data_IF_482638455652
#
_entry.id   IF_482638455652
#
_cell.length_a   1.000
_cell.length_b   1.000
_cell.length_c   1.000
_cell.angle_alpha   90.00
_cell.angle_beta   90.00
_cell.angle_gamma   90.00
#
_symmetry.space_group_name_H-M   'P 1'
#
loop_
_entity.id
_entity.type
_entity.pdbx_description
1 polymer ?
#
# COMPACT_ATOMS: atom_id res chain seq x y z
N UNK A 1 3.87 -5.36 -1.87
CA UNK A 1 3.62 -4.13 -1.25
C UNK A 1 1.54 -3.86 -1.32
N UNK A 2 0.54 -4.20 -0.04
CA UNK A 2 -0.49 -4.30 -0.32
C UNK A 2 -1.02 -2.23 0.54
N UNK A 3 -1.80 -1.75 -0.25
CA UNK A 3 -1.85 -0.27 -0.09
C UNK A 3 -2.64 -0.25 1.03
N UNK A 4 -3.70 -1.56 0.95
CA UNK A 4 -4.55 -1.14 2.18
C UNK A 4 -4.36 -2.10 3.63
N UNK A 5 -2.70 -2.93 3.26
CA UNK A 5 -2.33 -3.37 4.87
C UNK A 5 -1.74 -1.84 5.40
N UNK A 6 -0.81 -1.08 4.42
CA UNK A 6 -0.61 0.40 5.21
C UNK A 6 -1.56 1.58 5.47
N UNK A 7 -2.86 1.34 5.05
CA UNK A 7 -3.57 1.96 5.59
C UNK A 7 -4.43 1.59 6.87
N UNK A 8 -4.09 -0.32 6.81
CA UNK A 8 -4.72 -0.63 8.41
C UNK A 8 -3.78 -0.43 9.21
N UNK A 9 -1.95 -0.21 8.97
CA UNK A 9 -1.67 -0.35 9.89
C UNK A 9 -1.49 1.56 10.25
N UNK A 10 -1.59 2.07 9.54
CA UNK A 10 -1.61 3.75 10.20
C UNK A 10 -2.99 3.73 10.98
N UNK A 11 -4.32 2.83 10.97
CA UNK A 11 -5.02 2.80 11.87
C UNK A 11 -4.70 2.06 13.51
N UNK A 12 -3.68 1.58 13.75
CA UNK A 12 -3.10 1.17 14.64
C UNK A 12 -2.92 1.48 15.66
N UNK A 13 -2.95 1.52 16.98
CA UNK A 13 -2.81 2.12 18.42
C UNK A 13 -1.16 1.64 18.52
N UNK A 14 -0.61 2.45 19.82
CA UNK A 14 0.40 1.95 20.58
C UNK A 14 0.64 0.31 21.07
N UNK A 15 -0.58 -0.35 21.28
CA UNK A 15 -1.03 -1.79 21.04
C UNK A 15 -0.82 -2.38 19.82
N UNK A 16 -0.87 -1.89 18.78
CA UNK A 16 -0.91 -2.83 17.63
C UNK A 16 -1.78 -3.26 17.04
N UNK A 17 -3.57 -2.59 17.89
CA UNK A 17 -4.54 -3.03 17.65
C UNK A 17 -5.16 -2.03 16.79
N UNK A 18 -6.02 -2.59 15.75
CA UNK A 18 -6.38 -1.28 14.82
C UNK A 18 -7.90 -0.52 15.54
N UNK A 19 -7.59 0.21 15.69
CA UNK A 19 -8.96 1.06 16.07
C UNK A 19 -10.13 1.50 15.49
N UNK A 20 -11.29 0.88 16.28
CA UNK A 20 -12.42 1.22 14.65
C UNK A 20 -12.85 2.58 14.95
N UNK A 21 -12.48 3.60 15.67
CA UNK A 21 -12.73 5.65 15.73
C UNK A 21 -11.89 5.74 14.63
N UNK A 22 -10.60 5.20 14.12
CA UNK A 22 -10.10 5.73 13.15
C UNK A 22 -10.97 5.19 11.80
N UNK A 23 -11.21 3.94 11.49
CA UNK A 23 -11.74 3.54 10.48
C UNK A 23 -13.02 4.55 10.41
N UNK A 24 -14.33 4.59 11.82
CA UNK A 24 -15.41 5.54 11.73
C UNK A 24 -15.21 6.63 11.13
N UNK A 25 -13.69 7.68 11.44
CA UNK A 25 -13.62 8.71 11.65
C UNK A 25 -13.52 9.05 9.84
N UNK A 26 -12.61 8.26 9.06
CA UNK A 26 -12.21 8.19 7.75
C UNK A 26 -13.43 7.91 7.16
N UNK A 27 -14.47 6.86 7.52
CA UNK A 27 -15.79 6.90 6.79
C UNK A 27 -16.61 8.11 6.77
N UNK A 28 -17.02 8.53 7.84
CA UNK A 28 -17.41 9.87 8.32
C UNK A 28 -16.72 11.02 7.27
N UNK A 29 -15.66 11.24 7.56
CA UNK A 29 -15.12 12.30 6.45
C UNK A 29 -15.29 11.82 4.84
N UNK A 30 -14.99 10.74 4.27
CA UNK A 30 -15.53 10.03 3.15
C UNK A 30 -16.95 10.58 2.66
N UNK A 31 -18.02 10.36 3.70
CA UNK A 31 -19.52 10.86 3.20
C UNK A 31 -19.37 12.29 3.44
N UNK A 32 -18.92 13.25 4.22
CA UNK A 32 -18.93 14.29 3.95
C UNK A 32 -18.25 14.52 2.34
N UNK A 33 -17.68 14.38 2.07
CA UNK A 33 -16.81 14.32 0.33
C UNK A 33 -17.43 14.03 -0.12
N UNK A 34 -18.42 12.97 -0.23
CA UNK A 34 -19.34 12.65 -1.28
C UNK A 34 -20.83 13.42 -1.11
N UNK A 35 -21.12 14.03 -0.11
CA UNK A 35 -22.27 14.44 -0.05
C UNK A 35 -21.72 16.27 -0.78
N UNK A 36 -20.60 16.58 -0.90
CA UNK A 36 -19.66 17.94 -1.23
C UNK A 36 -20.12 17.87 -2.95
N UNK A 37 -19.30 16.52 -3.21
CA UNK A 37 -19.49 16.00 -4.41
C UNK A 37 -20.78 16.11 -5.21
N UNK A 38 -21.43 15.41 -4.40
CA UNK A 38 -22.85 15.65 -5.27
C UNK A 38 -23.82 17.29 -5.45
N UNK A 39 -23.20 17.92 -4.38
CA UNK A 39 -23.61 19.26 -4.78
C UNK A 39 -22.97 19.92 -5.99
N UNK A 40 -22.01 19.53 -6.48
CA UNK A 40 -21.18 19.74 -8.18
C UNK A 40 -20.19 20.21 -7.64
N UNK A 41 -19.49 20.26 -6.41
CA UNK A 41 -18.08 20.73 -6.00
C UNK A 41 -16.85 19.81 -6.27
N UNK A 42 -16.17 20.07 -6.81
CA UNK A 42 -15.03 19.38 -7.14
C UNK A 42 -14.82 18.26 -5.95
N UNK A 43 -13.96 16.94 -6.23
CA UNK A 43 -13.62 15.59 -4.97
C UNK A 43 -12.02 16.99 -4.80
N UNK A 44 -12.32 16.60 -3.55
CA UNK A 44 -10.82 17.00 -2.34
C UNK A 44 -9.85 15.89 -3.08
N UNK A 45 -9.07 16.23 -3.48
CA UNK A 45 -7.67 15.67 -3.74
C UNK A 45 -6.45 16.05 -2.75
N UNK A 46 -5.28 15.05 -2.47
CA UNK A 46 -4.02 15.31 -2.05
C UNK A 46 -3.17 14.33 -2.73
N UNK A 47 -2.20 14.92 -2.61
CA UNK A 47 -1.09 14.23 -3.33
C UNK A 47 -0.34 13.14 -2.43
N UNK A 48 0.10 11.65 -2.99
CA UNK A 48 -0.08 11.04 -2.26
C UNK A 48 1.98 10.84 -1.65
N UNK A 49 2.55 11.42 -2.55
CA UNK A 49 3.86 11.67 -2.26
C UNK A 49 4.06 12.62 -1.10
N UNK A 50 3.21 13.09 -0.60
CA UNK A 50 2.94 13.97 0.79
C UNK A 50 2.47 13.27 1.93
N UNK A 51 2.05 12.11 2.30
CA UNK A 51 1.71 11.24 2.82
C UNK A 51 2.90 10.35 3.74
N UNK A 52 4.09 10.43 3.02
CA UNK A 52 4.88 9.54 3.20
C UNK A 52 5.92 10.34 4.36
N UNK A 53 5.99 10.47 5.46
CA UNK A 53 6.28 11.18 6.55
C UNK A 53 8.08 11.02 5.93
N UNK A 54 8.78 12.25 5.87
CA UNK A 54 9.84 12.42 5.43
C UNK A 54 10.39 11.27 4.66
N UNK A 55 10.60 11.16 3.25
CA UNK A 55 10.92 10.21 1.75
C UNK A 55 12.20 10.21 2.41
N UNK A 56 12.87 9.55 2.15
CA UNK A 56 14.53 9.31 2.09
C UNK A 56 15.31 10.16 0.85
N UNK A 57 15.95 10.96 1.06
CA UNK A 57 16.70 11.95 0.20
C UNK A 57 16.68 11.07 -1.44
N UNK A 58 17.00 9.88 -1.32
CA UNK A 58 16.87 8.93 -2.53
C UNK A 58 15.70 9.07 -2.97
N UNK A 59 14.48 9.00 -2.63
CA UNK A 59 13.18 9.11 -3.13
C UNK A 59 12.90 10.13 -3.88
N UNK A 60 13.04 11.12 -2.71
CA UNK A 60 12.89 12.97 -3.41
C UNK A 60 13.31 13.05 -4.68
N UNK A 61 14.59 12.70 -4.67
CA UNK A 61 15.41 12.75 -5.73
C UNK A 61 15.21 11.64 -7.46
N UNK A 62 14.04 11.15 -6.83
CA UNK A 62 14.00 9.63 -7.59
C UNK A 62 13.04 10.46 -8.72
N UNK A 63 11.93 10.99 -7.34
CA UNK A 63 10.64 11.57 -7.98
C UNK A 63 10.91 13.07 -9.00
N UNK A 64 11.42 13.60 -8.74
CA UNK A 64 12.02 14.81 -9.42
C UNK A 64 12.78 14.46 -10.81
N UNK A 65 13.25 13.43 -11.40
CA UNK A 65 13.92 13.19 -12.20
C UNK A 65 13.23 12.52 -13.15
N UNK A 66 12.16 11.33 -12.63
CA UNK A 66 11.52 10.72 -13.73
C UNK A 66 10.06 10.53 -13.78
N UNK A 67 9.79 12.13 -13.91
CA UNK A 67 8.31 12.63 -13.68
C UNK A 67 7.87 11.93 -15.19
N UNK A 68 6.82 11.96 -15.15
CA UNK A 68 5.84 11.74 -16.96
C UNK A 68 4.83 12.66 -16.67
N UNK A 69 4.16 13.36 -17.37
CA UNK A 69 2.99 14.48 -17.54
C UNK A 69 1.91 13.76 -16.90
N UNK A 70 1.46 12.62 -17.40
CA UNK A 70 -0.13 11.99 -17.06
C UNK A 70 0.31 11.52 -15.40
N UNK A 71 1.33 11.29 -14.69
CA UNK A 71 1.50 10.66 -13.87
C UNK A 71 1.58 11.93 -12.29
N UNK A 72 0.15 12.38 -12.21
CA UNK A 72 -0.13 13.67 -11.47
C UNK A 72 0.01 13.31 -9.89
N UNK A 73 0.52 12.44 -8.85
CA UNK A 73 0.43 11.62 -7.61
C UNK A 73 -0.74 12.01 -7.08
N UNK A 74 -2.03 12.26 -7.85
CA UNK A 74 -2.87 12.98 -6.92
C UNK A 74 -3.89 11.88 -6.64
N UNK A 75 -4.47 11.85 -6.00
CA UNK A 75 -5.88 10.53 -5.47
C UNK A 75 -6.58 11.43 -4.62
N UNK A 76 -8.18 10.89 -4.80
CA UNK A 76 -9.09 11.66 -4.36
C UNK A 76 -9.01 11.15 -2.64
N UNK A 77 -9.17 12.32 -1.78
CA UNK A 77 -9.12 12.19 -0.59
C UNK A 77 -9.82 11.07 0.39
N UNK A 78 -11.22 10.72 0.02
CA UNK A 78 -12.24 9.48 0.44
C UNK A 78 -11.84 8.92 -0.34
N UNK A 79 -11.04 7.69 -1.13
CA UNK A 79 -10.07 6.51 -2.00
C UNK A 79 -9.96 6.16 -0.46
N UNK A 80 -9.28 6.83 0.07
CA UNK A 80 -8.49 6.17 1.58
C UNK A 80 -9.47 5.15 2.32
N UNK A 81 -11.08 5.25 2.64
CA UNK A 81 -11.78 4.70 3.10
C UNK A 81 -11.93 2.94 2.33
N UNK A 82 -11.76 3.52 1.00
CA UNK A 82 -11.68 2.03 0.04
C UNK A 82 -10.58 1.52 0.37
N UNK A 83 -9.56 2.14 0.80
CA UNK A 83 -8.30 1.43 0.76
C UNK A 83 -8.64 0.68 2.59
N UNK A 84 -8.88 1.09 3.34
CA UNK A 84 -8.66 0.24 4.51
C UNK A 84 -9.67 -0.87 4.28
N UNK A 85 -10.73 -1.20 3.59
CA UNK A 85 -11.21 -2.57 3.21
C UNK A 85 -10.28 -3.30 2.19
N UNK A 86 -9.90 -2.81 1.23
CA UNK A 86 -9.30 -3.45 0.29
C UNK A 86 -7.61 -4.30 0.63
N UNK A 87 -8.10 -5.56 -0.15
CA UNK A 87 -6.61 -6.56 0.30
C UNK A 87 -6.44 -7.01 -1.29
N UNK A 88 -5.53 -6.63 -1.48
CA UNK A 88 -4.92 -7.04 -3.23
C UNK A 88 -4.62 -8.62 -2.96
N UNK A 89 -4.20 -9.04 -2.08
CA UNK A 89 -3.70 -10.42 -1.78
C UNK A 89 -4.16 -11.42 -1.38
N UNK A 90 -5.67 -11.18 -0.89
CA UNK A 90 -6.44 -11.64 -0.32
C UNK A 90 -6.77 -13.72 -0.47
N UNK A 91 -6.95 -13.80 -1.98
CA UNK A 91 -6.71 -14.98 -2.35
C UNK A 91 -5.79 -15.55 -2.90
N UNK A 92 -4.47 -15.48 -2.64
CA UNK A 92 -3.02 -15.62 -3.05
C UNK A 92 -2.84 -17.33 -3.66
N UNK A 93 -3.70 -17.62 -2.35
CA UNK A 93 -3.74 -19.09 -2.19
C UNK A 93 -4.03 -19.81 -3.23
N UNK A 94 -5.27 -19.19 -4.17
CA UNK A 94 -6.33 -19.64 -5.05
C UNK A 94 -5.56 -19.32 -6.61
N UNK A 95 -3.96 -18.79 -6.55
CA UNK A 95 -3.25 -18.95 -7.74
C UNK A 95 -2.57 -20.30 -7.93
N UNK A 96 -2.32 -21.04 -6.93
CA UNK A 96 -1.97 -22.36 -6.97
C UNK A 96 -2.32 -23.41 -7.63
N UNK A 97 -2.35 -24.41 -8.78
CA UNK A 97 -0.87 -24.53 -8.73
C UNK A 97 0.10 -23.35 -9.86
N UNK A 98 -0.08 -22.55 -10.22
CA UNK A 98 0.14 -21.16 -10.67
C UNK A 98 1.74 -20.97 -10.15
N UNK A 99 2.90 -20.67 -10.74
CA UNK A 99 4.40 -20.19 -9.88
C UNK A 99 4.02 -18.83 -10.04
N UNK A 100 4.15 -18.50 -7.85
CA UNK A 100 4.06 -17.26 -7.81
C UNK A 100 5.78 -16.80 -7.53
N UNK A 101 5.76 -15.71 -7.86
CA UNK A 101 7.78 -15.00 -7.40
C UNK A 101 7.04 -13.46 -7.22
N UNK A 102 7.75 -13.89 -5.61
CA UNK A 102 7.76 -12.11 -5.62
C UNK A 102 9.18 -11.66 -5.40
N UNK A 103 9.67 -10.40 -5.66
CA UNK A 103 10.74 -9.85 -5.93
C UNK A 103 10.44 -8.81 -5.00
N UNK A 104 11.19 -8.20 -3.73
CA UNK A 104 11.58 -7.55 -2.72
C UNK A 104 13.17 -7.53 -2.22
N UNK A 105 13.60 -5.97 -2.34
CA UNK A 105 14.78 -5.20 -2.09
C UNK A 105 14.90 -5.80 -0.39
N UNK A 106 15.98 -6.35 -0.36
CA UNK A 106 16.13 -6.66 1.06
C UNK A 106 16.14 -5.20 1.73
N UNK A 107 17.38 -4.26 1.80
CA UNK A 107 17.13 -2.77 1.84
C UNK A 107 15.49 -1.91 1.69
N UNK A 108 14.61 -2.28 1.00
CA UNK A 108 13.38 -2.02 0.94
C UNK A 108 12.58 -1.71 2.38
N UNK A 109 11.90 -0.55 2.28
CA UNK A 109 11.10 -0.05 3.38
C UNK A 109 10.14 -0.73 3.31
N UNK A 110 9.39 -1.13 2.17
CA UNK A 110 8.32 -1.93 1.94
C UNK A 110 8.90 -3.47 1.60
N UNK A 111 9.52 -3.93 2.33
CA UNK A 111 10.30 -5.11 1.99
C UNK A 111 9.34 -6.53 3.11
N UNK A 112 9.01 -5.33 4.66
CA UNK A 112 8.40 -6.08 5.45
C UNK A 112 6.98 -6.35 4.95
N UNK A 113 6.42 -5.04 3.86
CA UNK A 113 5.05 -5.54 3.29
C UNK A 113 4.63 -6.91 2.67
N UNK A 114 5.88 -7.27 1.67
CA UNK A 114 5.91 -8.87 1.12
C UNK A 114 6.16 -9.77 1.47
N UNK A 115 6.56 -10.12 2.64
CA UNK A 115 6.81 -11.45 3.47
C UNK A 115 5.27 -11.68 3.66
N UNK A 116 4.63 -11.09 4.63
CA UNK A 116 3.68 -12.19 4.77
C UNK A 116 2.56 -12.20 3.72
N UNK A 117 3.07 -11.97 2.52
CA UNK A 117 1.46 -12.33 1.65
C UNK A 117 2.71 -13.45 0.67
N UNK A 118 3.90 -13.65 0.32
CA UNK A 118 4.54 -15.27 -0.17
C UNK A 118 4.04 -16.18 1.06
N UNK A 119 4.28 -15.59 2.36
CA UNK A 119 3.60 -16.75 3.24
C UNK A 119 2.48 -17.57 3.05
N UNK A 120 1.20 -16.59 2.76
CA UNK A 120 -0.06 -17.15 2.86
C UNK A 120 -0.12 -18.09 1.17
N UNK A 121 0.68 -17.90 0.30
CA UNK A 121 0.78 -17.99 -1.43
C UNK A 121 1.19 -19.98 -0.93
N UNK A 122 0.43 -20.73 -1.43
CA UNK A 122 1.02 -22.15 -2.09
C UNK A 122 1.74 -22.18 -3.26
N UNK A 123 2.65 -23.54 -2.94
CA UNK A 123 3.25 -24.15 -4.00
C UNK A 123 2.43 -24.28 -5.41
N UNK A 124 3.70 -24.42 -5.93
CA UNK A 124 5.10 -23.60 -6.21
C UNK A 124 4.43 -21.83 -5.88
N UNK A 125 5.86 -21.41 -4.99
CA UNK A 125 5.96 -20.02 -4.47
C UNK A 125 7.77 -19.66 -4.33
N UNK A 126 8.05 -18.61 -4.49
CA UNK A 126 9.70 -18.29 -4.60
C UNK A 126 9.47 -16.73 -3.99
N UNK A 127 10.75 -16.22 -3.23
CA UNK A 127 10.97 -14.98 -3.10
C UNK A 127 12.38 -14.73 -3.36
N UNK A 128 12.60 -13.75 -4.22
CA UNK A 128 13.81 -13.36 -4.74
C UNK A 128 14.32 -11.42 -3.90
N UNK A 129 15.47 -11.74 -3.43
CA UNK A 129 16.09 -10.64 -2.89
C UNK A 129 17.54 -9.91 -3.42
N UNK A 130 17.08 -8.60 -4.31
CA UNK A 130 18.56 -8.21 -4.90
C UNK A 130 19.55 -7.38 -4.18
N UNK A 131 20.67 -8.43 -3.85
CA UNK A 131 21.59 -7.52 -3.40
C UNK A 131 21.78 -7.88 -1.90
N UNK A 132 21.33 -8.24 -0.95
CA UNK A 132 21.67 -9.43 -0.24
C UNK A 132 22.49 -10.82 -0.20
N UNK A 133 23.63 -10.75 0.37
CA UNK A 133 24.48 -12.53 -0.20
C UNK A 133 23.18 -13.33 1.05
N UNK A 134 22.47 -13.57 0.13
CA UNK A 134 21.60 -15.21 0.67
C UNK A 134 20.26 -14.86 -0.62
N UNK A 135 20.19 -16.43 -1.17
CA UNK A 135 18.90 -16.80 -1.85
C UNK A 135 17.85 -17.32 -0.68
N UNK A 136 16.97 -16.28 -0.28
CA UNK A 136 15.49 -16.99 0.78
C UNK A 136 14.74 -17.66 -0.15
N UNK A 137 14.73 -18.97 -0.85
CA UNK A 137 14.45 -19.69 -1.64
C UNK A 137 13.78 -19.18 -2.87
N UNK A 138 13.89 -20.11 -3.81
CA UNK A 138 14.55 -22.05 -4.59
C UNK A 138 15.57 -21.20 -6.19
N UNK A 139 17.08 -22.11 -5.51
CA UNK A 139 17.77 -22.56 -6.30
C UNK A 139 17.96 -23.79 -5.63
#
# INVERSE_FOLDING_TARGET
>A
MCFGTLVRDGMRDSNGVINPDHLNKLLADAAKHRLEEAKGNPPSIHNILGVFADPREDIKGYYTKWKHPRCTNKMVTRSAELLATLDAFEYIEWISPRPVLMIAGSEAMTFQCSQPIIDRAKEPKGTRCPGGKGTCGFI
#
